data_IF_132205250574
#
_entry.id   IF_132205250574
#
_cell.length_a   1.000
_cell.length_b   1.000
_cell.length_c   1.000
_cell.angle_alpha   90.00
_cell.angle_beta   90.00
_cell.angle_gamma   90.00
#
_symmetry.space_group_name_H-M   'P 1'
#
loop_
_entity.id
_entity.type
_entity.pdbx_description
1 polymer ?
#
# COMPACT_ATOMS: atom_id res chain seq x y z
N UNK A 1 -6.62 7.81 1.12
CA UNK A 1 -5.66 7.03 0.48
C UNK A 1 -5.21 6.44 -0.15
N UNK A 2 -3.79 5.97 -0.49
CA UNK A 2 -3.09 5.53 -1.94
C UNK A 2 -2.94 3.98 -1.69
N UNK A 3 -3.05 3.01 -2.47
CA UNK A 3 -2.65 1.56 -2.84
C UNK A 3 -2.68 1.02 -4.01
N UNK A 4 -1.21 0.99 -3.91
CA UNK A 4 -0.83 0.31 -5.31
C UNK A 4 -0.53 -1.40 -4.98
N UNK A 5 -0.23 -1.89 -6.52
CA UNK A 5 0.50 -3.10 -6.73
C UNK A 5 1.37 -2.97 -7.36
N UNK A 6 2.58 -3.85 -6.69
CA UNK A 6 4.62 -4.08 -7.88
C UNK A 6 4.63 -5.14 -7.53
N UNK A 7 5.24 -5.42 -8.27
CA UNK A 7 6.53 -6.91 -8.37
C UNK A 7 7.77 -6.39 -7.68
N UNK A 8 7.52 -5.47 -7.22
CA UNK A 8 9.25 -5.32 -6.06
C UNK A 8 9.04 -4.26 -5.46
N UNK A 9 9.87 -4.57 -4.83
CA UNK A 9 9.99 -3.18 -3.19
C UNK A 9 11.02 -2.17 -3.15
N UNK A 10 11.41 -1.80 -4.55
CA UNK A 10 12.84 -0.98 -5.12
C UNK A 10 11.89 0.61 -4.18
N UNK A 11 12.68 1.37 -3.59
CA UNK A 11 12.12 2.69 -3.23
C UNK A 11 11.98 3.58 -4.18
N UNK A 12 12.47 3.51 -5.55
CA UNK A 12 11.98 4.30 -6.63
C UNK A 12 10.41 4.01 -7.04
N UNK A 13 10.06 2.62 -6.61
CA UNK A 13 8.56 2.59 -6.79
C UNK A 13 7.68 2.67 -6.18
N UNK A 14 7.95 2.56 -4.88
CA UNK A 14 7.53 3.32 -3.64
C UNK A 14 7.07 4.85 -3.68
N UNK A 15 8.37 5.46 -4.07
CA UNK A 15 8.41 7.13 -4.36
C UNK A 15 7.09 7.48 -5.51
N UNK A 16 7.42 6.66 -6.69
CA UNK A 16 6.50 6.79 -7.38
C UNK A 16 4.61 6.71 -6.85
N UNK A 17 4.68 5.72 -6.36
CA UNK A 17 3.12 5.77 -5.76
C UNK A 17 3.21 7.17 -4.97
N UNK A 18 3.88 7.23 -4.09
CA UNK A 18 3.99 8.29 -3.48
C UNK A 18 3.39 9.61 -3.53
N UNK A 19 4.30 9.71 -5.38
CA UNK A 19 4.15 11.36 -5.38
C UNK A 19 2.71 11.15 -6.22
N UNK A 20 2.34 9.88 -6.99
CA UNK A 20 0.85 10.19 -7.06
C UNK A 20 0.22 10.10 -6.10
N UNK A 21 -0.17 10.11 -4.91
CA UNK A 21 -0.96 10.25 -3.90
C UNK A 21 -0.27 11.44 -3.64
N UNK A 22 0.56 12.58 -3.49
CA UNK A 22 0.88 13.77 -3.17
C UNK A 22 0.67 14.70 -4.71
N UNK A 23 0.52 14.12 -5.58
CA UNK A 23 -0.48 14.94 -7.01
C UNK A 23 -2.02 14.66 -6.44
N UNK A 24 -2.63 13.81 -5.59
CA UNK A 24 -3.91 13.68 -5.84
C UNK A 24 -4.46 14.62 -4.44
N UNK A 25 -3.76 14.48 -3.54
CA UNK A 25 -4.28 14.85 -2.02
C UNK A 25 -3.05 15.89 -1.56
N UNK A 26 -2.39 16.42 -2.17
CA UNK A 26 -1.55 16.92 -1.65
C UNK A 26 -0.21 16.84 -0.64
N UNK A 27 0.43 17.38 -0.15
CA UNK A 27 1.83 17.14 0.41
C UNK A 27 1.39 17.07 1.62
N UNK A 28 1.45 15.34 2.31
CA UNK A 28 1.55 15.35 3.62
C UNK A 28 2.50 16.82 4.57
N UNK A 29 1.83 16.74 6.50
CA UNK A 29 2.95 17.55 6.78
C UNK A 29 3.24 16.48 8.07
N UNK A 30 3.21 15.09 7.69
CA UNK A 30 4.24 13.86 8.57
C UNK A 30 3.94 12.69 7.43
N UNK A 31 4.83 11.89 7.74
CA UNK A 31 5.32 10.75 6.50
C UNK A 31 5.63 9.58 8.20
N UNK A 32 4.76 8.47 8.38
CA UNK A 32 5.47 7.47 9.15
C UNK A 32 5.69 6.29 8.17
N UNK A 33 6.99 5.84 8.52
CA UNK A 33 7.17 4.38 8.32
C UNK A 33 7.84 3.58 9.23
N UNK A 34 8.77 2.34 9.14
CA UNK A 34 9.31 1.51 9.64
C UNK A 34 10.63 1.73 8.88
N UNK A 35 11.69 1.06 9.54
CA UNK A 35 12.99 1.08 9.31
C UNK A 35 13.28 0.52 7.53
N UNK A 36 12.83 0.29 6.69
CA UNK A 36 12.77 0.09 5.39
C UNK A 36 13.74 0.96 4.51
N UNK A 37 14.41 0.08 3.77
CA UNK A 37 15.06 0.74 2.74
C UNK A 37 14.39 1.19 1.08
N UNK A 38 13.21 0.53 1.14
CA UNK A 38 12.37 0.84 0.16
C UNK A 38 11.61 2.70 0.67
N UNK A 39 11.83 2.90 1.41
CA UNK A 39 11.14 4.21 2.24
C UNK A 39 12.09 5.57 2.13
N UNK A 40 13.55 4.96 1.65
CA UNK A 40 14.79 6.35 1.98
C UNK A 40 14.33 7.46 0.70
N UNK A 41 13.73 6.90 -0.02
CA UNK A 41 13.56 8.06 -1.32
C UNK A 41 12.21 9.00 -0.33
N UNK A 42 11.55 8.51 -0.05
CA UNK A 42 9.79 9.14 0.60
C UNK A 42 10.72 10.08 1.55
N UNK A 43 11.63 9.64 2.70
CA UNK A 43 12.07 10.41 3.99
C UNK A 43 13.05 11.28 3.13
N UNK A 44 13.86 11.45 2.23
CA UNK A 44 14.47 12.45 1.58
C UNK A 44 13.67 13.52 0.89
N UNK A 45 12.65 13.26 0.26
CA UNK A 45 11.34 14.00 -0.24
C UNK A 45 10.86 15.03 0.82
N UNK A 46 10.34 14.19 2.30
CA UNK A 46 9.74 14.92 3.03
C UNK A 46 10.49 15.80 3.63
N UNK A 47 12.22 15.53 4.03
CA UNK A 47 12.97 16.24 4.38
C UNK A 47 13.23 17.56 4.01
N UNK A 48 13.54 17.85 2.56
CA UNK A 48 13.48 18.51 1.83
C UNK A 48 12.53 19.57 1.19
N UNK A 49 11.66 18.93 1.34
CA UNK A 49 10.14 19.86 1.02
C UNK A 49 9.25 20.67 1.94
N UNK A 50 9.50 19.93 3.95
CA UNK A 50 8.87 20.50 4.53
C UNK A 50 9.92 20.88 5.74
N UNK A 51 11.46 20.73 4.85
CA UNK A 51 12.27 21.32 6.02
C UNK A 51 13.09 20.70 7.10
N UNK A 52 14.55 20.23 7.39
CA UNK A 52 14.95 19.95 8.85
C UNK A 52 14.69 19.97 9.94
N UNK A 53 14.67 18.77 11.01
CA UNK A 53 14.00 19.34 11.68
C UNK A 53 12.51 19.31 12.13
N UNK A 54 11.57 19.58 11.32
CA UNK A 54 10.28 19.71 11.22
C UNK A 54 9.65 18.48 11.68
N UNK A 55 10.43 17.47 12.06
CA UNK A 55 9.87 15.92 12.52
C UNK A 55 8.61 15.40 11.40
N UNK A 56 9.08 16.10 10.01
CA UNK A 56 8.53 15.42 8.76
C UNK A 56 8.19 14.18 8.17
N UNK A 57 9.28 13.44 8.87
CA UNK A 57 9.00 12.40 9.20
C UNK A 57 9.60 11.12 10.29
N UNK A 58 8.58 10.13 10.77
CA UNK A 58 8.77 9.64 11.80
C UNK A 58 9.02 8.26 11.44
N UNK A 59 9.90 7.87 11.93
CA UNK A 59 10.43 6.67 12.32
C UNK A 59 10.86 5.67 13.18
N UNK A 60 9.78 4.47 13.80
CA UNK A 60 9.54 3.84 14.62
C UNK A 60 9.33 2.42 14.49
N UNK A 61 9.39 1.59 15.55
CA UNK A 61 9.31 0.55 16.29
C UNK A 61 7.84 0.17 15.80
N UNK A 62 7.78 -0.76 15.07
CA UNK A 62 6.15 -1.77 14.60
C UNK A 62 5.01 -1.67 15.54
N UNK A 63 5.58 -1.52 16.53
CA UNK A 63 4.13 -1.67 17.99
C UNK A 63 3.49 -0.34 17.55
N UNK A 64 4.02 0.75 17.28
CA UNK A 64 3.14 2.35 17.10
C UNK A 64 2.42 2.09 15.54
N UNK A 65 2.88 1.62 14.26
CA UNK A 65 1.84 1.75 13.47
C UNK A 65 0.64 0.68 13.77
N UNK A 66 0.19 0.72 14.85
CA UNK A 66 -1.17 0.06 14.69
C UNK A 66 -2.52 0.41 13.70
N UNK A 67 -2.11 1.69 13.18
CA UNK A 67 -3.62 2.13 12.15
C UNK A 67 -3.10 1.94 11.06
N UNK A 68 -1.74 1.54 9.97
CA UNK A 68 -0.93 0.95 8.96
C UNK A 68 -1.50 -0.38 9.29
N UNK A 69 -1.31 -1.28 10.54
CA UNK A 69 -1.18 -2.66 10.41
C UNK A 69 -2.76 -2.71 10.55
N UNK A 70 -4.08 -2.02 10.97
CA UNK A 70 -5.00 -2.38 10.97
C UNK A 70 -5.87 -1.92 9.82
N UNK A 71 -5.12 -1.16 9.27
CA UNK A 71 -5.56 -0.82 7.62
C UNK A 71 -5.00 -1.93 6.94
N UNK A 72 -3.84 -2.74 7.14
CA UNK A 72 -3.25 -3.92 6.21
C UNK A 72 -4.39 -4.93 6.38
N UNK A 73 -5.13 -5.20 7.69
CA UNK A 73 -5.51 -6.62 7.99
C UNK A 73 -6.83 -6.13 7.48
N UNK A 74 -7.79 -5.19 7.21
CA UNK A 74 -9.10 -5.01 5.96
C UNK A 74 -8.99 -5.06 4.93
N UNK A 75 -7.71 -4.45 4.12
CA UNK A 75 -6.98 -4.51 2.81
C UNK A 75 -6.91 -6.74 2.79
N UNK A 76 -6.31 -6.91 3.28
CA UNK A 76 -6.19 -8.43 3.26
C UNK A 76 -7.17 -9.04 3.35
N UNK A 77 -8.28 -8.70 4.42
CA UNK A 77 -9.61 -9.80 4.25
C UNK A 77 -10.79 -9.13 3.47
N UNK A 78 -10.25 -7.57 2.82
CA UNK A 78 -11.04 -7.32 1.37
C UNK A 78 -11.26 -7.73 0.04
N UNK A 79 -9.42 -7.94 0.13
CA UNK A 79 -8.88 -8.29 -1.56
C UNK A 79 -7.48 -9.32 -1.81
N UNK A 80 -6.85 -9.60 -0.50
CA UNK A 80 -5.85 -10.06 -0.85
C UNK A 80 -5.92 -11.68 -0.35
N UNK A 81 -6.86 -11.82 0.58
CA UNK A 81 -7.58 -13.13 0.93
C UNK A 81 -7.57 -13.57 0.11
N UNK A 82 -8.56 -13.50 -1.09
CA UNK A 82 -8.95 -14.05 -2.52
C UNK A 82 -7.73 -14.64 -3.21
N UNK A 83 -6.23 -13.52 -3.52
CA UNK A 83 -5.58 -14.17 -4.30
C UNK A 83 -4.67 -15.38 -3.38
N UNK A 84 -3.95 -14.60 -2.32
CA UNK A 84 -3.51 -15.22 -1.44
C UNK A 84 -3.65 -17.16 -1.26
N UNK A 85 -4.84 -17.54 -1.12
CA UNK A 85 -5.83 -18.56 -1.18
C UNK A 85 -5.57 -19.12 -2.68
N UNK A 86 -5.88 -18.20 -3.77
CA UNK A 86 -5.86 -18.99 -5.15
C UNK A 86 -4.68 -19.53 -5.46
N UNK A 87 -3.57 -18.53 -5.25
CA UNK A 87 -2.00 -18.76 -5.68
C UNK A 87 -1.73 -20.24 -4.53
N UNK A 88 -1.62 -20.29 -3.28
CA UNK A 88 -1.59 -21.32 -2.41
C UNK A 88 -2.31 -22.22 -2.78
N UNK A 89 -3.20 -22.63 -3.49
CA UNK A 89 -4.29 -23.83 -3.80
C UNK A 89 -3.17 -24.30 -5.28
N UNK A 90 -2.78 -23.23 -6.06
CA UNK A 90 -2.17 -23.31 -7.76
C UNK A 90 -0.57 -24.34 -7.06
N UNK A 91 0.15 -23.57 -6.25
CA UNK A 91 1.26 -24.53 -5.46
C UNK A 91 0.76 -25.29 -5.31
N UNK A 92 -0.12 -25.97 -4.31
CA UNK A 92 -0.53 -27.18 -3.94
C UNK A 92 -0.83 -28.18 -5.05
N UNK A 93 -1.24 -27.45 -6.06
CA UNK A 93 -1.61 -28.53 -7.25
C UNK A 93 -0.64 -28.47 -8.15
N UNK A 94 0.53 -28.30 -8.07
CA UNK A 94 2.14 -27.90 -9.13
C UNK A 94 1.41 -27.47 -10.31
N UNK A 95 0.17 -26.62 -10.39
CA UNK A 95 0.10 -25.09 -11.18
C UNK A 95 1.38 -24.20 -11.18
N UNK A 96 1.59 -23.63 -9.98
CA UNK A 96 2.28 -22.60 -9.88
C UNK A 96 3.76 -23.20 -9.27
N UNK A 97 4.94 -23.07 -9.67
CA UNK A 97 6.29 -22.84 -8.90
C UNK A 97 7.05 -21.62 -8.95
N UNK A 98 7.34 -21.08 -7.67
CA UNK A 98 7.84 -20.14 -7.38
C UNK A 98 9.33 -19.95 -7.42
N UNK A 99 9.96 -21.14 -8.02
CA UNK A 99 11.26 -21.29 -8.57
C UNK A 99 11.66 -20.99 -10.03
N UNK A 100 10.57 -20.74 -10.72
CA UNK A 100 10.07 -21.00 -11.95
C UNK A 100 9.82 -19.64 -12.72
N UNK A 101 11.27 -18.80 -13.23
CA UNK A 101 10.70 -17.67 -13.63
C UNK A 101 9.55 -17.00 -14.62
N UNK A 102 9.52 -18.39 -15.65
CA UNK A 102 8.26 -17.97 -16.87
C UNK A 102 6.76 -18.29 -15.56
N UNK A 103 6.88 -18.85 -14.47
CA UNK A 103 5.62 -18.97 -13.54
C UNK A 103 5.18 -17.58 -13.15
N UNK A 104 6.27 -16.80 -12.22
CA UNK A 104 6.24 -16.22 -11.76
C UNK A 104 5.92 -14.72 -12.66
N UNK A 105 6.50 -14.47 -14.35
CA UNK A 105 6.43 -13.71 -15.38
C UNK A 105 4.55 -13.63 -15.13
N UNK A 106 3.81 -14.95 -15.59
CA UNK A 106 3.02 -15.57 -16.00
C UNK A 106 1.86 -15.37 -14.76
N UNK A 107 2.06 -15.24 -13.55
CA UNK A 107 1.51 -15.19 -12.13
C UNK A 107 0.93 -13.37 -12.57
N UNK A 108 2.06 -12.61 -12.44
CA UNK A 108 2.52 -11.12 -12.54
C UNK A 108 1.33 -10.63 -13.77
N UNK A 109 1.72 -11.40 -14.49
CA UNK A 109 1.00 -10.65 -15.84
C UNK A 109 -0.73 -10.84 -15.54
N UNK A 110 -0.60 -12.10 -15.03
CA UNK A 110 -2.78 -12.40 -15.11
C UNK A 110 -3.75 -11.75 -14.31
N UNK A 111 -2.57 -11.67 -13.30
CA UNK A 111 -3.43 -11.32 -11.79
C UNK A 111 -2.37 -9.80 -11.30
N UNK A 112 -1.55 -9.59 -11.78
CA UNK A 112 -1.56 -8.23 -11.30
C UNK A 112 -2.23 -7.14 -11.93
N UNK A 113 -2.72 -6.81 -12.71
CA UNK A 113 -3.90 -6.01 -12.93
C UNK A 113 -5.51 -6.27 -12.15
N UNK A 114 -5.87 -7.41 -12.21
CA UNK A 114 -6.45 -8.23 -10.64
C UNK A 114 -6.29 -7.21 -9.37
N UNK A 115 -5.18 -7.38 -9.11
CA UNK A 115 -5.55 -6.99 -7.81
C UNK A 115 -5.50 -5.81 -7.93
N UNK A 116 -4.80 -5.01 -8.63
CA UNK A 116 -4.99 -3.71 -9.10
C UNK A 116 -6.15 -3.40 -8.89
N UNK A 117 -7.04 -3.60 -9.45
CA UNK A 117 -8.32 -3.47 -9.94
C UNK A 117 -9.23 -3.40 -8.34
N UNK A 118 -8.81 -4.98 -7.97
CA UNK A 118 -9.93 -4.63 -6.92
C UNK A 118 -8.99 -4.03 -5.56
N UNK A 119 -7.78 -3.66 -5.45
CA UNK A 119 -7.42 -2.47 -4.19
C UNK A 119 -8.47 -1.07 -4.59
N UNK A 120 -8.07 -1.04 -6.13
CA UNK A 120 -9.07 0.26 -6.82
C UNK A 120 -10.62 0.57 -5.99
N UNK A 121 -11.25 -0.76 -6.22
CA UNK A 121 -12.63 -1.01 -5.60
C UNK A 121 -12.84 -0.96 -3.96
N UNK A 122 -11.65 -1.28 -3.28
CA UNK A 122 -11.92 -1.53 -2.18
C UNK A 122 -11.36 0.29 -1.73
N UNK A 123 -10.07 1.16 -2.52
CA UNK A 123 -10.08 2.57 -2.39
C UNK A 123 -11.11 3.28 -2.19
N UNK A 124 -11.92 2.62 -3.06
CA UNK A 124 -13.07 3.55 -3.83
C UNK A 124 -14.31 3.82 -2.58
N UNK A 125 -14.64 2.34 -2.05
CA UNK A 125 -15.61 1.72 -1.08
C UNK A 125 -15.22 2.65 0.25
N UNK A 126 -13.56 2.47 0.47
CA UNK A 126 -13.27 2.55 1.82
C UNK A 126 -13.35 4.75 1.93
N UNK A 127 -12.91 5.24 0.73
CA UNK A 127 -13.09 6.66 0.67
C UNK A 127 -14.72 6.88 0.88
N UNK A 128 -15.25 6.46 -0.02
CA UNK A 128 -16.78 6.73 0.54
C UNK A 128 -17.78 5.95 1.42
N UNK A 129 -17.04 5.28 2.57
CA UNK A 129 -17.77 4.72 3.53
C UNK A 129 -18.19 5.53 5.04
N UNK A 130 -18.59 5.68 5.20
CA UNK A 130 -19.33 6.95 6.74
C UNK A 130 -18.05 6.74 7.65
N UNK A 131 -17.54 7.35 8.22
CA UNK A 131 -17.09 7.09 9.21
C UNK A 131 -18.04 6.87 10.74
N UNK A 132 -18.16 6.24 11.33
CA UNK A 132 -18.91 5.65 12.23
C UNK A 132 -18.58 6.92 13.52
N UNK A 133 -17.12 7.31 13.74
CA UNK A 133 -16.95 7.93 14.91
C UNK A 133 -16.69 9.38 14.86
N UNK A 134 -16.84 9.91 13.58
CA UNK A 134 -16.89 11.49 13.51
C UNK A 134 -18.35 11.56 12.81
N UNK A 135 -19.31 11.70 13.31
CA UNK A 135 -20.51 12.06 12.88
C UNK A 135 -21.23 11.73 11.69
N UNK A 136 -20.49 10.63 10.96
CA UNK A 136 -20.49 10.30 9.57
C UNK A 136 -20.24 10.76 7.99
N UNK A 137 -19.15 12.02 8.35
CA UNK A 137 -18.65 12.38 7.25
C UNK A 137 -17.51 11.31 6.83
N UNK A 138 -17.99 10.86 5.01
CA UNK A 138 -16.28 10.17 4.17
C UNK A 138 -15.47 10.60 4.29
N UNK A 139 -14.21 10.32 4.25
CA UNK A 139 -12.67 10.29 4.44
C UNK A 139 -12.53 11.35 3.46
N UNK A 140 -13.43 11.76 2.28
CA UNK A 140 -13.36 12.37 1.11
C UNK A 140 -14.24 14.02 1.81
N UNK A 141 -15.18 13.78 2.80
CA UNK A 141 -15.75 14.72 3.52
C UNK A 141 -14.86 15.68 4.15
N UNK A 142 -13.88 15.49 4.58
CA UNK A 142 -13.20 15.81 6.12
C UNK A 142 -12.35 16.48 5.30
#
# INVERSE_FOLDING_TARGET
MYLSAATNNRASTVMNSFLEAVNTYGVPSRVRSDEGGEHVQVVHLMVSTRGLNKNSHLTGRSTHNQRIERLWRDVFGGVLDLFYTSFCNLEREDLLNLDEEIHIYALHWSFLPQIQRHLQFFKDGWNQDRLRTEGNPSPLQL
#
